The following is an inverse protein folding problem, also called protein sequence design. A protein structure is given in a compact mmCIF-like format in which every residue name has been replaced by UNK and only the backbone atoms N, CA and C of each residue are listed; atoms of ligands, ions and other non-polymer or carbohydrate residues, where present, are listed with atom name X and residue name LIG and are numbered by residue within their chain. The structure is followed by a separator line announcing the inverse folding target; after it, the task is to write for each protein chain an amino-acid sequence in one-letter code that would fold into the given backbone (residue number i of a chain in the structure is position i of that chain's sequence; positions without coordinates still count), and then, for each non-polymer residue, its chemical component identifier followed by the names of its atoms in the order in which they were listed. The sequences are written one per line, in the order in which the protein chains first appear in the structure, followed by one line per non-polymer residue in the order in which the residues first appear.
data_IF_346548618843
#
_entry.id   IF_346548618843
#
_cell.length_a   1.000
_cell.length_b   1.000
_cell.length_c   1.000
_cell.angle_alpha   90.00
_cell.angle_beta   90.00
_cell.angle_gamma   90.00
#
_symmetry.space_group_name_H-M   'P 1'
#
loop_
_entity.id
_entity.type
_entity.pdbx_description
1 polymer ?
#
# COMPACT_ATOMS: atom_id res chain seq x y z
N UNK A 1 12.79 -9.73 8.53
CA UNK A 1 12.36 -8.08 9.05
C UNK A 1 12.40 -6.52 8.24
N UNK A 2 13.28 -6.60 7.27
CA UNK A 2 13.63 -5.15 6.36
C UNK A 2 11.85 -5.20 5.44
N UNK A 3 11.55 -5.98 4.32
CA UNK A 3 10.40 -6.06 4.37
C UNK A 3 9.14 -6.13 5.02
N UNK A 4 9.22 -6.12 6.23
CA UNK A 4 7.73 -5.53 6.89
C UNK A 4 8.07 -4.02 7.54
N UNK A 5 9.85 -3.80 7.79
CA UNK A 5 9.53 -2.17 7.60
C UNK A 5 9.70 -1.76 6.57
N UNK A 6 9.38 -2.20 5.43
CA UNK A 6 8.96 -0.73 4.20
C UNK A 6 7.60 -1.43 4.10
N UNK A 7 7.48 -2.39 4.39
CA UNK A 7 6.08 -1.84 4.26
C UNK A 7 5.15 -0.93 5.28
N UNK A 8 5.29 -1.29 6.67
CA UNK A 8 5.09 -0.17 7.50
C UNK A 8 5.08 1.46 7.06
N UNK A 9 6.44 1.56 6.61
CA UNK A 9 6.87 2.87 6.30
C UNK A 9 6.07 3.18 5.48
N UNK A 10 5.72 2.51 4.05
CA UNK A 10 4.73 2.57 3.21
C UNK A 10 3.02 3.39 3.71
N UNK A 11 3.57 2.01 4.15
CA UNK A 11 1.56 1.79 4.57
C UNK A 11 1.29 3.71 5.87
N UNK A 12 2.27 3.83 7.06
CA UNK A 12 2.41 5.07 7.78
C UNK A 12 2.31 6.40 6.64
N UNK A 13 3.54 6.15 5.65
CA UNK A 13 3.20 7.09 4.59
C UNK A 13 2.18 7.37 3.81
N UNK A 14 1.21 6.39 3.59
CA UNK A 14 -0.26 6.81 3.19
C UNK A 14 -1.28 7.10 3.97
N UNK A 15 -1.16 6.20 5.26
CA UNK A 15 -1.99 7.35 6.39
C UNK A 15 -1.84 8.41 6.60
N UNK A 16 -0.51 8.73 6.54
CA UNK A 16 -0.38 10.51 6.89
C UNK A 16 -1.02 11.27 5.76
N UNK A 17 -0.39 11.01 4.47
CA UNK A 17 -1.43 11.47 3.20
C UNK A 17 -3.19 11.58 3.44
N UNK A 18 -3.54 10.49 3.94
CA UNK A 18 -5.24 10.08 4.20
C UNK A 18 -5.67 11.05 5.29
N UNK A 19 -4.74 11.34 5.89
CA UNK A 19 -4.79 11.88 7.54
C UNK A 19 -4.88 13.56 6.71
N UNK A 20 -3.94 13.97 6.31
CA UNK A 20 -3.82 15.38 5.53
C UNK A 20 -4.94 15.85 4.89
N UNK A 21 -5.05 15.06 3.76
CA UNK A 21 -6.41 15.27 3.11
C UNK A 21 -7.62 15.09 3.25
N UNK A 22 -8.17 14.21 4.58
CA UNK A 22 -9.23 14.72 5.02
C UNK A 22 -9.02 16.01 6.10
N UNK A 23 -7.78 16.34 7.30
CA UNK A 23 -7.80 17.39 7.41
C UNK A 23 -7.73 18.62 6.62
N UNK A 24 -7.57 18.93 4.99
CA UNK A 24 -7.49 19.88 4.50
C UNK A 24 -8.85 19.85 4.03
N UNK A 25 -9.57 18.83 3.41
CA UNK A 25 -11.55 18.59 3.48
C UNK A 25 -11.94 19.47 4.63
N UNK A 26 -11.86 18.87 5.69
CA UNK A 26 -12.54 19.51 7.01
C UNK A 26 -11.76 20.83 6.89
N UNK A 27 -10.91 21.77 6.63
CA UNK A 27 -10.85 22.69 7.08
C UNK A 27 -11.10 23.75 5.96
N UNK A 28 -11.17 23.30 4.40
CA UNK A 28 -11.81 24.27 3.28
C UNK A 28 -13.42 24.09 3.46
N UNK A 29 -13.56 23.35 4.31
CA UNK A 29 -15.03 23.05 4.08
C UNK A 29 -16.14 22.55 2.90
N UNK A 30 -15.12 22.12 1.98
CA UNK A 30 -15.47 21.47 0.42
C UNK A 30 -15.47 20.24 0.99
N UNK A 31 -15.24 19.33 1.64
CA UNK A 31 -15.16 17.88 1.87
C UNK A 31 -14.63 17.38 1.21
N UNK A 32 -14.82 15.93 0.69
CA UNK A 32 -14.45 15.07 -0.06
C UNK A 32 -14.32 15.17 -1.65
N UNK A 33 -13.66 16.43 -1.77
CA UNK A 33 -13.82 16.44 -3.54
C UNK A 33 -13.08 14.89 -4.26
N UNK A 34 -13.46 14.71 -5.69
CA UNK A 34 -13.24 13.75 -6.70
C UNK A 34 -11.58 13.96 -6.97
N UNK A 35 -11.11 15.05 -6.82
CA UNK A 35 -9.65 15.32 -7.33
C UNK A 35 -8.75 14.75 -6.35
N UNK A 36 -9.09 15.29 -4.53
CA UNK A 36 -9.07 14.58 -3.59
C UNK A 36 -8.85 13.12 -3.08
N UNK A 37 -10.22 11.99 -3.68
CA UNK A 37 -10.54 11.11 -3.94
C UNK A 37 -9.39 10.20 -4.94
N UNK A 38 -9.26 10.71 -6.10
CA UNK A 38 -8.18 10.61 -6.97
C UNK A 38 -6.84 10.15 -6.38
N UNK A 39 -6.51 11.48 -5.43
CA UNK A 39 -5.45 11.31 -4.14
C UNK A 39 -4.88 10.70 -3.45
N UNK A 40 -6.20 9.90 -2.70
CA UNK A 40 -6.11 8.75 -2.23
C UNK A 40 -6.21 7.58 -2.61
N UNK A 41 -6.66 7.53 -3.92
CA UNK A 41 -6.76 6.27 -4.46
C UNK A 41 -4.85 5.91 -5.09
N UNK A 42 -4.87 7.39 -5.94
CA UNK A 42 -3.27 7.30 -6.40
C UNK A 42 -2.47 6.25 -5.05
N UNK A 43 -2.50 6.71 -3.99
CA UNK A 43 -1.78 7.24 -2.49
C UNK A 43 -1.68 5.63 -2.31
N UNK A 44 -2.86 5.01 -2.07
CA UNK A 44 -3.04 3.75 -2.41
C UNK A 44 -2.57 2.75 -2.72
N UNK A 45 -2.67 2.99 -3.89
CA UNK A 45 -2.03 2.17 -5.44
C UNK A 45 -0.69 2.08 -5.18
N UNK A 46 0.03 3.15 -4.68
CA UNK A 46 1.36 3.08 -4.55
C UNK A 46 1.99 1.84 -3.65
N UNK A 47 1.61 1.53 -2.07
CA UNK A 47 1.58 0.47 -1.30
C UNK A 47 1.20 -0.81 -1.67
N UNK A 48 -0.02 -0.56 -2.15
CA UNK A 48 -0.51 -1.83 -2.87
C UNK A 48 0.48 -2.75 -3.80
N UNK A 49 1.03 -2.16 -4.81
CA UNK A 49 2.07 -2.50 -5.80
C UNK A 49 3.28 -3.37 -4.82
N UNK A 50 4.35 -2.73 -4.32
CA UNK A 50 4.73 -3.02 -3.21
C UNK A 50 3.98 -4.34 -2.75
N UNK A 51 3.16 -4.21 -1.64
CA UNK A 51 2.52 -5.72 -1.64
C UNK A 51 2.09 -6.64 -2.59
N UNK A 52 2.24 -6.45 -3.81
CA UNK A 52 1.50 -7.19 -4.76
C UNK A 52 3.75 -7.88 -5.53
N UNK A 53 4.34 -6.95 -5.47
CA UNK A 53 5.68 -7.70 -5.26
C UNK A 53 6.35 -8.27 -4.63
N UNK A 54 5.87 -8.53 -2.95
CA UNK A 54 6.18 -8.94 -2.18
C UNK A 54 5.35 -11.14 -1.80
N UNK A 55 4.00 -10.64 -2.18
CA UNK A 55 3.11 -12.01 -2.65
C UNK A 55 3.69 -12.41 -3.95
N UNK A 56 4.11 -11.84 -4.57
CA UNK A 56 4.79 -12.51 -6.24
C UNK A 56 5.96 -13.23 -5.43
N UNK A 57 6.75 -12.56 -4.96
CA UNK A 57 8.11 -13.33 -4.40
C UNK A 57 7.82 -14.45 -3.22
N UNK A 58 6.70 -14.27 -2.58
CA UNK A 58 6.32 -15.42 -2.07
C UNK A 58 5.59 -16.78 -2.25
N UNK A 59 4.85 -16.17 -3.23
CA UNK A 59 4.20 -17.63 -4.11
C UNK A 59 5.38 -17.93 -4.75
N UNK A 60 6.33 -17.13 -5.32
CA UNK A 60 7.30 -18.24 -6.12
C UNK A 60 8.37 -19.13 -5.12
N UNK A 61 8.61 -18.51 -4.02
CA UNK A 61 9.49 -19.21 -3.24
C UNK A 61 8.11 -20.57 -2.87
N UNK A 62 7.28 -20.50 -2.79
CA UNK A 62 6.03 -20.99 -2.04
C UNK A 62 6.39 -22.56 -3.22
N UNK A 63 6.10 -22.01 -4.42
CA UNK A 63 6.31 -22.84 -5.36
C UNK A 63 7.40 -24.08 -5.70
N UNK A 64 8.56 -23.26 -5.56
CA UNK A 64 9.28 -23.92 -5.54
C UNK A 64 10.05 -24.52 -4.48
N UNK A 65 9.52 -24.45 -3.67
CA UNK A 65 9.49 -25.56 -2.40
C UNK A 65 8.31 -26.70 -2.70
N UNK A 66 7.26 -26.10 -3.13
CA UNK A 66 6.26 -27.32 -3.33
C UNK A 66 6.91 -28.60 -4.26
N UNK A 67 7.64 -28.20 -5.53
CA UNK A 67 8.26 -28.47 -6.54
C UNK A 67 9.73 -29.13 -6.14
N UNK A 68 10.36 -29.15 -5.32
CA UNK A 68 11.27 -29.68 -4.85
C UNK A 68 11.05 -30.83 -3.46
N UNK A 69 9.53 -30.36 -2.91
CA UNK A 69 9.10 -31.79 -1.93
C UNK A 69 8.58 -32.96 -2.80
N UNK A 70 8.13 -32.56 -4.00
CA UNK A 70 7.47 -33.63 -4.73
C UNK A 70 8.53 -33.97 -5.95
N UNK A 71 9.44 -33.68 -5.79
CA UNK A 71 10.94 -34.52 -6.60
C UNK A 71 11.59 -35.19 -6.02
#
# INVERSE_FOLDING_TARGET
MFEAAIVLLYGLVAAVAIAITMLEGWANHDGLTFHRLAGLIACLLWPLTLLAFVLHGCAVRLLTRLSRSMA
#
